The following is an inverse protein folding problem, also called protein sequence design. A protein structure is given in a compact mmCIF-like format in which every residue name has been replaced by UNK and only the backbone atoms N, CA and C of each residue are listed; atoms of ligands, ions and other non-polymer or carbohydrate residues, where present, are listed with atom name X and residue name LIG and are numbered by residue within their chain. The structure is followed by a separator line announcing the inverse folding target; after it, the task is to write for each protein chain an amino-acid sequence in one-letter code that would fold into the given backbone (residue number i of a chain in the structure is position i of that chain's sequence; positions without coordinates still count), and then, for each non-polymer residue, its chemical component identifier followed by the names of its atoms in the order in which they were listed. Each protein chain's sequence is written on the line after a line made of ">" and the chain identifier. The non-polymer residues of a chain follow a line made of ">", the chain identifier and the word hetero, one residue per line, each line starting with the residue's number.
data_IF_875980092555
#
_entry.id   IF_875980092555
#
_cell.length_a   1.000
_cell.length_b   1.000
_cell.length_c   1.000
_cell.angle_alpha   90.00
_cell.angle_beta   90.00
_cell.angle_gamma   90.00
#
_symmetry.space_group_name_H-M   'P 1'
#
loop_
_entity.id
_entity.type
_entity.pdbx_description
1 polymer ?
#
# COMPACT_ATOMS: atom_id res chain seq x y z
N UNK A 1 10.88 -16.23 24.37
CA UNK A 1 11.49 -16.35 22.84
C UNK A 1 11.04 -15.08 21.94
N UNK A 2 12.01 -14.45 21.92
CA UNK A 2 12.33 -12.96 21.39
C UNK A 2 11.31 -12.68 20.01
N UNK A 3 11.04 -11.85 20.31
CA UNK A 3 9.84 -11.58 18.92
C UNK A 3 10.74 -11.26 17.42
N UNK A 4 10.34 -12.03 16.83
CA UNK A 4 11.29 -11.71 15.54
C UNK A 4 10.94 -10.20 15.00
N UNK A 5 11.93 -9.55 14.71
CA UNK A 5 11.90 -7.95 14.32
C UNK A 5 10.98 -7.86 12.46
N UNK A 6 10.13 -7.58 12.43
CA UNK A 6 9.56 -7.25 11.33
C UNK A 6 9.70 -6.42 10.90
N UNK A 7 9.86 -6.83 8.98
CA UNK A 7 10.63 -5.14 8.56
C UNK A 7 9.28 -5.58 7.14
N UNK A 8 8.79 -4.61 7.00
CA UNK A 8 8.03 -4.20 5.85
C UNK A 8 8.35 -3.52 4.70
N UNK A 9 8.42 -4.33 3.58
CA UNK A 9 8.67 -3.27 2.32
C UNK A 9 7.74 -2.90 1.57
N UNK A 10 7.63 -1.84 1.16
CA UNK A 10 6.40 -1.21 0.63
C UNK A 10 6.99 0.08 -0.16
N UNK A 11 6.22 0.49 -1.38
CA UNK A 11 5.98 1.95 -1.76
C UNK A 11 5.09 2.41 -0.82
N UNK A 12 5.72 4.27 -0.62
CA UNK A 12 5.35 5.07 0.11
C UNK A 12 3.59 5.46 -0.63
N UNK A 13 3.46 5.54 -1.19
CA UNK A 13 1.82 5.85 -2.09
C UNK A 13 1.31 4.62 -2.97
N UNK A 14 1.46 3.51 -2.10
CA UNK A 14 0.87 1.91 -1.99
C UNK A 14 -0.32 1.98 -1.24
N UNK A 15 -1.67 1.45 -1.77
CA UNK A 15 -2.75 1.14 -1.09
C UNK A 15 -2.59 0.14 -0.22
N UNK A 16 -2.10 -0.83 -0.78
CA UNK A 16 -1.82 -1.99 -0.49
C UNK A 16 -0.90 -2.38 0.77
N UNK A 17 -0.15 -1.03 0.66
CA UNK A 17 1.36 -0.93 1.87
C UNK A 17 0.54 -0.50 3.13
N UNK A 18 -0.46 0.65 2.10
CA UNK A 18 -1.05 1.69 3.65
C UNK A 18 -2.05 0.24 4.24
N UNK A 19 -2.71 -0.32 3.84
CA UNK A 19 -3.73 -1.38 4.48
C UNK A 19 -2.96 -2.35 5.08
N UNK A 20 -1.29 -2.45 5.06
CA UNK A 20 -0.79 -3.78 5.70
C UNK A 20 0.05 -2.66 7.22
N UNK A 21 0.46 -1.63 7.06
CA UNK A 21 1.35 -0.35 7.46
C UNK A 21 -0.11 0.27 9.05
N UNK A 22 -1.77 0.01 8.68
CA UNK A 22 -2.34 0.12 9.47
C UNK A 22 -2.98 -1.11 10.25
N UNK A 23 -2.76 -2.30 9.44
CA UNK A 23 -2.98 -3.38 10.19
C UNK A 23 -2.41 -4.34 11.44
N UNK A 24 -0.95 -3.78 10.82
CA UNK A 24 0.07 -3.65 11.72
C UNK A 24 0.29 -2.85 13.34
N UNK A 25 0.38 -1.46 12.65
CA UNK A 25 -0.25 -0.22 14.02
C UNK A 25 -1.45 -0.67 14.83
N UNK A 26 -2.58 -1.35 14.28
CA UNK A 26 -3.80 -1.74 15.22
C UNK A 26 -3.77 -3.19 15.93
N UNK A 27 -2.54 -3.95 14.86
CA UNK A 27 -2.15 -4.86 16.25
C UNK A 27 -1.19 -4.85 17.53
N UNK A 28 -0.83 -3.19 17.29
CA UNK A 28 0.43 -3.16 18.38
C UNK A 28 1.57 -3.43 17.83
N UNK A 29 1.91 -3.86 16.72
CA UNK A 29 3.09 -4.74 16.02
C UNK A 29 4.15 -3.52 16.12
N UNK A 30 5.23 -3.54 16.59
CA UNK A 30 6.93 -3.02 16.05
C UNK A 30 7.13 -3.75 14.79
N UNK A 31 7.51 -2.96 13.71
CA UNK A 31 8.31 -3.06 12.66
C UNK A 31 9.30 -2.00 12.03
N UNK A 32 10.13 -2.15 11.55
CA UNK A 32 10.81 -1.61 10.59
C UNK A 32 10.02 -1.14 9.31
N UNK A 33 9.99 -0.44 8.45
CA UNK A 33 9.62 -0.13 7.28
C UNK A 33 10.56 0.25 6.26
N UNK A 34 10.61 -0.85 5.30
CA UNK A 34 11.70 -0.60 4.17
C UNK A 34 11.09 0.07 2.74
N UNK A 35 11.14 1.76 2.78
CA UNK A 35 10.49 2.47 1.39
C UNK A 35 11.62 2.10 0.30
N UNK A 36 10.77 1.49 -0.44
CA UNK A 36 11.44 1.07 -1.90
C UNK A 36 10.99 1.81 -3.23
N UNK A 37 12.22 2.47 -4.41
CA UNK A 37 11.78 3.12 -5.14
C UNK A 37 10.75 2.37 -6.16
N UNK A 38 9.98 2.93 -6.65
CA UNK A 38 9.08 2.30 -8.31
C UNK A 38 9.89 1.96 -9.44
N UNK A 39 10.17 1.00 -10.02
CA UNK A 39 10.50 0.73 -10.92
C UNK A 39 12.39 0.02 -10.37
N UNK A 40 13.04 0.74 -9.23
CA UNK A 40 14.07 -0.03 -8.85
C UNK A 40 14.16 -0.85 -8.58
N UNK A 41 13.42 -1.43 -7.56
CA UNK A 41 13.08 -2.06 -6.65
C UNK A 41 13.20 -3.73 -6.94
N UNK A 42 13.51 -3.98 -8.62
CA UNK A 42 13.85 -5.43 -8.95
C UNK A 42 15.51 -5.98 -8.50
N UNK A 43 16.26 -4.67 -8.42
CA UNK A 43 17.57 -5.33 -7.53
C UNK A 43 17.18 -5.83 -6.15
N UNK A 44 16.74 -5.05 -5.48
CA UNK A 44 16.23 -5.64 -4.22
C UNK A 44 15.44 -6.81 -3.77
N UNK A 45 14.29 -6.85 -4.49
CA UNK A 45 14.00 -8.25 -4.79
C UNK A 45 14.68 -9.30 -4.70
N UNK A 46 15.57 -9.60 -5.80
CA UNK A 46 16.48 -10.49 -6.25
C UNK A 46 17.19 -10.80 -4.33
N UNK A 47 17.38 -9.53 -4.03
CA UNK A 47 18.18 -9.76 -2.93
C UNK A 47 17.53 -10.14 -1.40
N UNK A 48 16.09 -9.96 -1.82
CA UNK A 48 15.13 -10.23 -0.47
C UNK A 48 14.72 -11.92 -0.41
N UNK A 49 13.92 -11.97 -1.68
CA UNK A 49 13.27 -12.99 -1.46
C UNK A 49 14.01 -13.76 -2.76
N UNK A 50 14.87 -14.33 -3.79
CA UNK A 50 15.77 -14.89 -4.55
C UNK A 50 15.06 -14.89 -5.99
N UNK A 51 13.73 -14.05 -6.03
CA UNK A 51 12.67 -14.22 -6.91
C UNK A 51 12.92 -12.54 -7.93
N UNK A 52 12.17 -12.74 -8.48
CA UNK A 52 12.17 -11.47 -9.52
C UNK A 52 10.53 -11.07 -9.12
N UNK A 53 9.75 -11.92 -8.86
CA UNK A 53 8.08 -11.73 -9.08
C UNK A 53 7.40 -11.68 -7.55
N UNK A 54 8.41 -10.84 -6.69
CA UNK A 54 8.05 -10.13 -5.38
C UNK A 54 6.95 -9.14 -5.57
N UNK A 55 5.93 -9.09 -4.84
CA UNK A 55 4.40 -8.02 -4.61
C UNK A 55 4.69 -7.40 -3.63
N UNK A 56 4.87 -6.32 -3.98
CA UNK A 56 4.23 -5.23 -2.22
C UNK A 56 3.20 -4.82 -2.07
N UNK A 57 2.93 -4.99 -0.92
CA UNK A 57 3.81 -4.88 0.50
C UNK A 57 4.62 -6.46 0.72
N UNK A 58 5.41 -6.40 1.00
CA UNK A 58 6.21 -7.50 1.29
C UNK A 58 6.24 -7.76 3.21
N UNK A 59 6.09 -8.66 3.78
CA UNK A 59 6.32 -8.89 5.34
C UNK A 59 8.14 -9.74 5.80
N UNK A 60 8.58 -9.26 5.99
CA UNK A 60 9.75 -10.00 6.47
C UNK A 60 9.54 -10.45 7.92
N UNK A 61 9.41 -11.66 8.02
CA UNK A 61 9.63 -12.00 9.89
C UNK A 61 10.73 -13.23 10.33
N UNK A 62 11.71 -13.25 10.39
CA UNK A 62 12.31 -13.91 10.91
C UNK A 62 12.73 -14.76 10.20
N UNK A 63 13.08 -14.17 8.69
CA UNK A 63 13.93 -14.68 7.74
C UNK A 63 12.86 -15.22 6.82
N UNK A 64 11.44 -15.34 7.12
CA UNK A 64 10.64 -15.92 6.29
C UNK A 64 10.20 -14.56 5.48
N UNK A 65 9.32 -14.90 4.25
CA UNK A 65 9.27 -14.04 3.11
C UNK A 65 7.83 -13.89 2.89
N UNK A 66 6.14 -13.41 3.35
CA UNK A 66 5.19 -13.36 3.50
C UNK A 66 4.94 -12.19 2.16
N UNK A 67 4.24 -12.02 0.88
CA UNK A 67 3.93 -11.75 -0.10
C UNK A 67 2.35 -11.33 -0.08
N UNK A 68 2.08 -10.14 -0.61
CA UNK A 68 0.88 -9.88 -1.11
C UNK A 68 0.25 -9.48 0.47
N UNK A 69 -0.93 -8.32 0.55
CA UNK A 69 -1.47 -7.74 1.47
C UNK A 69 -2.51 -8.78 2.45
N UNK A 70 -3.04 -9.81 1.27
CA UNK A 70 -3.98 -10.37 2.17
C UNK A 70 -3.50 -11.85 2.83
N UNK A 71 -2.91 -12.57 1.84
CA UNK A 71 -1.60 -13.33 2.58
C UNK A 71 -0.72 -12.71 4.04
N UNK A 72 -0.32 -11.52 3.94
CA UNK A 72 -0.15 -10.76 5.24
C UNK A 72 -0.71 -10.60 6.37
N UNK A 73 -1.90 -10.50 6.27
CA UNK A 73 -3.25 -10.72 6.60
C UNK A 73 -3.46 -11.97 8.09
N UNK A 74 -3.24 -13.10 6.87
CA UNK A 74 -3.44 -13.95 7.31
C UNK A 74 -2.69 -14.77 8.12
N UNK A 75 -1.22 -14.58 8.05
CA UNK A 75 -0.12 -14.52 8.48
C UNK A 75 -0.13 -14.16 10.05
N UNK A 76 -0.51 -12.54 10.08
CA UNK A 76 -0.42 -11.99 10.78
C UNK A 76 -1.74 -12.72 11.81
N UNK A 77 -2.79 -13.31 11.85
CA UNK A 77 -4.15 -14.14 12.52
C UNK A 77 -3.51 -15.18 12.69
N UNK A 78 -2.18 -15.60 12.00
CA UNK A 78 -1.51 -17.06 12.80
C UNK A 78 -0.88 -16.55 13.47
N UNK A 79 -0.22 -15.81 13.78
CA UNK A 79 1.08 -15.61 14.54
C UNK A 79 1.05 -14.36 15.64
N UNK A 80 -0.32 -13.72 15.56
CA UNK A 80 -0.26 -13.04 16.65
C UNK A 80 -1.49 -12.54 17.29
N UNK A 81 -2.35 -13.97 17.27
CA UNK A 81 -3.90 -14.10 18.02
C UNK A 81 -3.50 -13.50 19.41
N UNK A 82 -4.91 -12.84 19.74
CA UNK A 82 -5.63 -12.58 19.02
C UNK A 82 -5.62 -11.39 17.74
N UNK A 83 -5.44 -11.27 16.61
CA UNK A 83 -5.67 -10.23 16.12
C UNK A 83 -7.13 -9.42 15.86
N UNK A 84 -7.14 -7.90 16.08
CA UNK A 84 -8.04 -7.63 16.22
C UNK A 84 -9.08 -6.70 15.15
N UNK A 85 -8.16 -6.93 13.52
CA UNK A 85 -9.28 -6.65 12.74
C UNK A 85 -9.59 -7.86 11.78
N UNK A 86 -9.31 -9.33 12.47
CA UNK A 86 -10.26 -10.39 12.17
C UNK A 86 -11.15 -10.52 12.92
N UNK A 87 -12.47 -10.21 12.78
CA UNK A 87 -13.34 -10.96 13.75
C UNK A 87 -13.47 -12.31 13.84
N UNK A 88 -13.79 -12.65 15.40
CA UNK A 88 -13.38 -14.41 16.11
C UNK A 88 -14.53 -15.20 15.81
N UNK A 89 -16.05 -14.53 15.46
CA UNK A 89 -16.81 -14.87 15.04
C UNK A 89 -17.04 -15.18 13.75
N UNK A 90 -17.29 -16.47 12.92
CA UNK A 90 -17.10 -17.68 11.93
C UNK A 90 -17.57 -16.63 10.88
N UNK A 91 -19.10 -16.23 10.99
CA UNK A 91 -19.96 -15.49 10.21
C UNK A 91 -19.37 -14.20 10.08
N UNK A 92 -19.20 -13.60 10.73
CA UNK A 92 -18.33 -12.08 11.14
C UNK A 92 -17.29 -12.12 10.37
N UNK A 93 -16.25 -13.12 10.49
CA UNK A 93 -15.05 -13.62 10.34
C UNK A 93 -15.45 -13.46 8.45
N UNK A 94 -16.36 -13.88 8.01
CA UNK A 94 -16.51 -14.67 6.51
C UNK A 94 -16.91 -13.23 5.73
N UNK A 95 -17.71 -12.72 6.53
CA UNK A 95 -18.45 -11.44 5.85
C UNK A 95 -16.95 -10.04 5.52
N UNK A 96 -16.31 -10.16 6.33
CA UNK A 96 -15.26 -9.11 6.58
C UNK A 96 -14.25 -9.74 5.72
N UNK A 97 -13.51 -10.72 5.70
CA UNK A 97 -13.12 -11.51 4.63
C UNK A 97 -13.16 -11.48 3.05
N UNK A 98 -14.68 -11.79 2.92
CA UNK A 98 -15.61 -11.49 1.58
C UNK A 98 -15.37 -9.70 1.08
N UNK A 99 -15.78 -9.37 2.44
CA UNK A 99 -15.84 -7.53 1.84
C UNK A 99 -14.42 -6.95 1.41
N UNK A 100 -13.09 -7.46 2.43
CA UNK A 100 -11.70 -7.04 2.08
C UNK A 100 -11.54 -7.73 0.80
N UNK A 101 -11.76 -8.40 -0.21
CA UNK A 101 -11.83 -9.40 -1.06
C UNK A 101 -12.23 -8.25 -2.28
N UNK A 102 -13.59 -8.30 -1.75
CA UNK A 102 -14.33 -6.86 -3.30
C UNK A 102 -13.39 -5.67 -3.03
N UNK A 103 -13.01 -5.19 -1.94
CA UNK A 103 -12.48 -3.61 -1.60
C UNK A 103 -11.26 -4.14 -2.58
N UNK A 104 -10.38 -5.34 -2.48
CA UNK A 104 -9.42 -5.16 -2.87
C UNK A 104 -9.34 -4.57 -4.82
N UNK A 105 -10.35 -5.75 -4.77
CA UNK A 105 -10.35 -5.93 -6.33
C UNK A 105 -10.81 -4.55 -7.14
N UNK A 106 -11.55 -3.22 -6.24
CA UNK A 106 -11.55 -1.83 -6.57
C UNK A 106 -10.28 -0.77 -6.90
N UNK A 107 -8.73 -1.78 -5.92
CA UNK A 107 -7.64 -1.12 -6.06
C UNK A 107 -6.99 -0.89 -7.22
N UNK A 108 -6.95 -1.62 -8.74
CA UNK A 108 -6.60 -1.42 -10.06
C UNK A 108 -7.18 -0.33 -10.36
N UNK A 109 -8.07 -0.19 -9.94
CA UNK A 109 -9.34 0.74 -10.28
C UNK A 109 -9.51 1.86 -10.17
N UNK A 110 -9.04 2.45 -8.87
CA UNK A 110 -8.64 3.33 -8.28
C UNK A 110 -7.43 3.87 -8.41
N UNK A 111 -6.09 3.28 -8.65
CA UNK A 111 -4.67 3.42 -9.19
C UNK A 111 -4.88 4.24 -10.75
N UNK A 112 -5.72 3.33 -11.70
CA UNK A 112 -5.58 3.90 -12.74
C UNK A 112 -6.83 5.08 -12.64
N UNK A 113 -7.86 5.32 -12.29
CA UNK A 113 -8.62 7.04 -12.00
C UNK A 113 -7.55 8.12 -11.29
N UNK A 114 -6.53 7.72 -10.69
CA UNK A 114 -5.56 8.31 -9.65
C UNK A 114 -5.05 8.90 -11.10
N UNK A 115 -3.92 7.68 -11.61
CA UNK A 115 -2.96 7.97 -12.22
C UNK A 115 -3.21 8.87 -13.83
N UNK A 116 -4.49 8.34 -13.96
CA UNK A 116 -5.01 9.37 -15.56
C UNK A 116 -5.43 10.66 -15.41
N UNK A 117 -5.04 11.49 -13.80
CA UNK A 117 -5.06 12.70 -13.47
C UNK A 117 -3.48 12.95 -13.32
N UNK A 118 -3.13 12.40 -12.55
CA UNK A 118 -1.67 12.76 -11.94
C UNK A 118 -0.76 12.71 -13.06
N UNK A 119 -0.87 12.12 -14.17
CA UNK A 119 0.28 11.71 -15.08
C UNK A 119 0.13 12.87 -16.18
N UNK A 120 -0.92 14.19 -15.53
CA UNK A 120 -1.16 15.34 -16.53
C UNK A 120 0.40 16.45 -15.46
N UNK A 121 0.20 16.45 -14.70
CA UNK A 121 1.44 16.81 -13.81
C UNK A 121 2.77 15.79 -13.72
N UNK A 122 4.00 15.74 -14.42
CA UNK A 122 4.89 14.75 -14.35
C UNK A 122 5.67 15.01 -13.19
N UNK A 123 5.47 16.50 -12.68
CA UNK A 123 6.89 17.03 -11.66
C UNK A 123 6.27 16.68 -10.61
N UNK A 124 5.34 16.66 -9.82
CA UNK A 124 3.75 16.09 -8.89
C UNK A 124 4.20 14.13 -9.24
N UNK A 125 4.09 13.67 -10.41
CA UNK A 125 4.37 11.87 -10.51
C UNK A 125 6.16 11.88 -10.20
N UNK A 126 7.11 12.57 -10.69
CA UNK A 126 8.21 12.54 -9.98
C UNK A 126 8.84 12.35 -8.86
N UNK A 127 7.79 13.32 -7.88
CA UNK A 127 8.20 13.50 -6.46
C UNK A 127 7.60 12.33 -5.50
N UNK A 128 6.23 12.12 -6.18
CA UNK A 128 6.08 10.59 -5.89
C UNK A 128 6.88 8.98 -5.99
N UNK A 129 6.90 9.47 -7.26
CA UNK A 129 7.85 8.07 -7.13
C UNK A 129 9.09 8.41 -6.59
N UNK A 130 10.00 9.62 -6.24
CA UNK A 130 11.32 9.94 -5.73
C UNK A 130 11.12 9.89 -4.61
N UNK A 131 9.69 10.13 -3.46
CA UNK A 131 9.86 10.31 -2.32
C UNK A 131 11.16 9.60 -1.13
N UNK A 132 10.99 8.61 -1.18
CA UNK A 132 12.52 7.78 -0.57
C UNK A 132 13.92 7.50 -1.79
N UNK A 133 13.71 7.77 -2.46
CA UNK A 133 15.19 7.66 -3.49
C UNK A 133 16.06 8.58 -3.06
N UNK A 134 17.22 7.17 -2.97
CA UNK A 134 18.50 7.77 -2.98
C UNK A 134 19.01 8.73 -3.67
N UNK A 135 19.85 9.67 -3.95
CA UNK A 135 20.54 10.46 -4.73
C UNK A 135 20.96 10.28 -6.17
N UNK A 136 21.67 8.51 -5.83
CA UNK A 136 22.20 7.90 -7.12
C UNK A 136 20.59 7.75 -7.52
N UNK A 137 19.59 7.24 -7.03
CA UNK A 137 18.58 6.31 -8.15
C UNK A 137 17.67 7.86 -8.25
N UNK A 138 17.41 9.02 -7.37
CA UNK A 138 16.69 10.42 -8.23
C UNK A 138 17.12 10.82 -9.43
N UNK A 139 19.00 10.80 -9.22
CA UNK A 139 18.89 10.97 -11.07
C UNK A 139 19.60 10.03 -12.03
N UNK A 140 19.22 8.93 -11.75
CA UNK A 140 18.81 7.60 -12.77
C UNK A 140 17.24 8.17 -12.92
N UNK A 141 16.71 7.78 -11.93
CA UNK A 141 15.24 7.99 -12.52
C UNK A 141 14.28 9.39 -13.53
N UNK A 142 15.14 10.64 -12.99
CA UNK A 142 15.38 11.96 -13.77
C UNK A 142 15.20 11.54 -14.68
N UNK A 143 16.73 11.02 -15.44
CA UNK A 143 16.82 10.66 -17.09
C UNK A 143 16.16 9.69 -17.64
N UNK A 144 15.68 8.63 -17.31
CA UNK A 144 14.79 7.74 -17.42
C UNK A 144 13.31 7.98 -17.27
N UNK A 145 12.85 9.36 -16.78
CA UNK A 145 11.60 9.06 -16.65
C UNK A 145 10.34 9.83 -17.47
N UNK A 146 10.88 10.15 -18.39
CA UNK A 146 9.75 9.99 -20.02
C UNK A 146 9.95 8.66 -20.51
N UNK A 147 10.46 8.09 -20.42
CA UNK A 147 10.41 6.25 -20.53
C UNK A 147 9.49 5.57 -19.25
N UNK A 148 10.06 5.54 -18.72
CA UNK A 148 9.10 5.22 -17.36
C UNK A 148 7.61 5.80 -17.48
N UNK A 149 7.45 7.15 -17.31
CA UNK A 149 6.22 7.18 -17.89
C UNK A 149 5.20 6.46 -18.54
N UNK A 150 5.83 6.28 -19.57
CA UNK A 150 5.62 5.85 -21.07
C UNK A 150 5.10 4.07 -20.70
N UNK A 151 5.96 3.83 -20.29
CA UNK A 151 5.89 2.00 -19.84
C UNK A 151 4.80 2.06 -18.83
N UNK A 152 4.41 2.90 -18.22
CA UNK A 152 4.00 2.96 -16.71
C UNK A 152 2.46 2.77 -17.49
N UNK A 153 2.22 4.18 -18.10
CA UNK A 153 1.04 4.81 -18.84
C UNK A 153 0.27 3.48 -19.93
N UNK A 154 1.09 2.57 -20.30
CA UNK A 154 0.56 1.11 -20.89
C UNK A 154 0.79 0.45 -20.01
N UNK A 155 1.26 0.24 -19.24
CA UNK A 155 1.07 -0.94 -17.90
C UNK A 155 -0.32 -0.77 -17.29
N UNK A 156 -0.47 0.09 -16.44
CA UNK A 156 -1.80 0.36 -16.43
C UNK A 156 -3.53 0.72 -17.62
N UNK A 157 -3.11 0.69 -18.65
CA UNK A 157 -3.77 0.80 -19.63
C UNK A 157 -4.43 2.07 -19.67
N UNK A 158 -3.67 3.32 -19.50
CA UNK A 158 -4.40 4.33 -19.52
C UNK A 158 -5.06 5.13 -20.63
N UNK A 159 -6.24 4.37 -21.20
CA UNK A 159 -7.23 4.61 -22.47
C UNK A 159 -8.08 5.38 -21.90
N UNK A 160 -8.80 6.47 -22.35
CA UNK A 160 -9.98 6.87 -22.49
C UNK A 160 -11.32 5.60 -21.75
N UNK A 161 -11.54 4.51 -22.75
CA UNK A 161 -12.25 3.67 -22.24
C UNK A 161 -11.90 2.78 -20.83
N UNK A 162 -10.54 2.40 -20.88
CA UNK A 162 -10.71 1.77 -19.07
C UNK A 162 -10.25 2.62 -18.01
N UNK A 163 -10.27 3.96 -18.53
CA UNK A 163 -10.44 5.50 -17.87
C UNK A 163 -11.50 5.49 -17.15
N UNK A 164 -13.00 5.39 -17.98
CA UNK A 164 -14.21 5.82 -17.86
C UNK A 164 -14.59 4.11 -17.44
N UNK A 165 -14.08 2.78 -17.76
CA UNK A 165 -14.71 1.47 -16.78
C UNK A 165 -14.13 1.44 -15.54
N UNK A 166 -13.02 1.95 -15.16
CA UNK A 166 -12.54 1.57 -13.92
C UNK A 166 -12.98 3.25 -13.03
N UNK A 167 -13.40 4.35 -13.32
CA UNK A 167 -14.23 5.12 -12.36
C UNK A 167 -15.60 4.73 -12.37
N UNK A 168 -16.28 3.86 -13.28
CA UNK A 168 -17.77 2.97 -13.09
C UNK A 168 -17.62 1.69 -12.40
N UNK A 169 -16.02 1.81 -12.33
CA UNK A 169 -15.83 0.42 -11.29
C UNK A 169 -16.04 0.94 -9.28
N UNK A 170 -15.11 2.08 -9.51
CA UNK A 170 -14.80 2.91 -8.16
C UNK A 170 -15.91 3.27 -7.61
N UNK A 171 -17.28 3.81 -8.40
CA UNK A 171 -18.72 4.58 -7.85
C UNK A 171 -19.13 3.36 -7.78
N UNK A 172 -19.63 2.02 -8.54
CA UNK A 172 -20.43 1.15 -7.47
C UNK A 172 -19.65 0.84 -6.04
N UNK A 173 -18.43 0.85 -5.89
CA UNK A 173 -18.23 0.48 -4.74
C UNK A 173 -18.34 1.70 -3.55
N UNK A 174 -18.40 2.90 -4.37
CA UNK A 174 -19.28 3.60 -3.46
C UNK A 174 -20.30 4.34 -3.40
N UNK A 175 -21.35 3.54 -4.37
CA UNK A 175 -22.49 3.11 -3.87
C UNK A 175 -22.66 2.27 -3.15
N UNK A 176 -22.15 1.08 -2.99
CA UNK A 176 -22.40 0.35 -2.07
C UNK A 176 -22.25 0.48 -0.79
N UNK A 177 -21.15 1.67 -0.30
CA UNK A 177 -20.48 2.22 0.58
C UNK A 177 -21.60 3.16 1.36
N UNK A 178 -21.90 3.99 0.55
CA UNK A 178 -22.57 5.05 1.08
C UNK A 178 -24.56 4.57 1.33
N UNK A 179 -24.92 3.41 1.15
CA UNK A 179 -25.95 2.62 1.54
C UNK A 179 -25.88 1.94 2.59
N UNK A 180 -24.35 1.58 2.69
CA UNK A 180 -24.52 0.98 4.06
C UNK A 180 -23.97 1.97 5.01
N UNK A 181 -23.58 3.24 4.91
CA UNK A 181 -23.40 4.41 6.28
C UNK A 181 -24.97 5.38 5.99
N UNK A 182 -25.67 5.36 5.11
CA UNK A 182 -27.20 5.85 5.00
C UNK A 182 -28.11 4.62 5.99
N UNK A 183 -27.82 3.61 5.78
CA UNK A 183 -28.47 2.31 6.99
C UNK A 183 -27.84 2.84 8.52
N UNK A 184 -27.02 3.42 8.60
CA UNK A 184 -26.64 3.67 9.69
C UNK A 184 -25.36 2.79 10.41
N UNK A 185 -24.79 2.17 9.53
CA UNK A 185 -24.11 1.62 9.99
C UNK A 185 -22.39 2.21 10.05
N UNK A 186 -21.64 2.20 11.06
CA UNK A 186 -20.78 2.99 10.91
C UNK A 186 -19.38 2.13 10.80
N UNK A 187 -19.54 0.94 10.99
CA UNK A 187 -18.67 -0.49 10.58
C UNK A 187 -19.36 -1.16 9.58
N UNK A 188 -18.35 -1.45 8.43
CA UNK A 188 -18.78 -2.07 7.22
C UNK A 188 -19.26 -4.04 7.69
N UNK A 189 -18.42 -4.38 8.82
CA UNK A 189 -18.82 -5.89 9.16
C UNK A 189 -18.90 -5.73 10.81
N UNK A 190 -20.27 -6.09 11.47
CA UNK A 190 -20.13 -6.11 13.02
C UNK A 190 -20.18 -4.57 13.80
N UNK A 191 -19.64 -4.66 14.74
CA UNK A 191 -19.78 -3.19 15.83
C UNK A 191 -18.20 -2.55 15.87
N UNK A 192 -17.49 -3.18 15.33
CA UNK A 192 -15.95 -2.93 15.76
C UNK A 192 -15.33 -3.03 14.36
N UNK A 193 -13.77 -1.91 14.13
CA UNK A 193 -13.26 -2.18 13.18
C UNK A 193 -12.95 -3.51 12.96
N UNK A 194 -12.64 -3.68 11.65
CA UNK A 194 -12.16 -4.66 10.76
C UNK A 194 -11.30 -4.49 9.63
N UNK A 195 -10.85 -5.57 9.08
CA UNK A 195 -10.33 -5.76 7.61
C UNK A 195 -11.10 -5.23 6.99
N UNK A 196 -12.48 -4.82 6.83
CA UNK A 196 -13.00 -4.57 5.68
C UNK A 196 -12.83 -3.33 5.45
N UNK A 197 -13.27 -2.52 6.88
CA UNK A 197 -12.98 -0.89 7.30
C UNK A 197 -11.65 -0.43 6.48
N UNK A 198 -10.56 -0.83 7.18
CA UNK A 198 -9.02 -0.67 6.68
C UNK A 198 -8.81 -1.37 5.35
N UNK A 199 -10.03 -1.72 4.81
CA UNK A 199 -9.07 -2.24 3.25
C UNK A 199 -10.16 -1.05 2.41
N UNK A 200 -11.33 -0.99 2.56
CA UNK A 200 -12.06 0.46 2.18
C UNK A 200 -11.71 1.48 2.46
N UNK A 201 -11.54 1.70 2.98
CA UNK A 201 -10.51 3.01 3.64
C UNK A 201 -8.80 3.38 3.11
N UNK A 202 -7.98 2.16 3.12
CA UNK A 202 -6.78 2.29 2.49
C UNK A 202 -7.01 2.24 1.15
N UNK A 203 -7.94 1.53 0.42
CA UNK A 203 -8.25 1.52 -1.36
C UNK A 203 -8.83 3.01 -1.54
N UNK A 204 -9.39 3.43 -0.81
CA UNK A 204 -10.04 4.85 -1.32
C UNK A 204 -8.99 5.96 -1.11
N UNK A 205 -8.22 5.83 -0.43
CA UNK A 205 -7.47 7.39 0.10
C UNK A 205 -6.72 7.50 -0.96
N UNK A 206 -6.23 7.45 -1.97
CA UNK A 206 -5.99 8.53 -3.23
C UNK A 206 -6.82 9.34 -3.80
N UNK A 207 -8.32 8.44 -3.58
CA UNK A 207 -9.50 9.25 -3.98
C UNK A 207 -10.09 10.46 -3.23
N UNK A 208 -9.76 10.33 -1.78
CA UNK A 208 -10.17 10.52 -0.38
C UNK A 208 -9.32 11.81 0.05
N UNK A 209 -7.84 11.37 -0.09
CA UNK A 209 -7.13 12.43 0.63
C UNK A 209 -7.19 12.72 2.08
N UNK A 210 -7.33 11.47 2.81
CA UNK A 210 -7.58 11.71 4.85
C UNK A 210 -6.18 12.13 4.87
N UNK A 211 -6.76 13.36 5.88
CA UNK A 211 -5.82 13.95 6.56
C UNK A 211 -4.40 13.33 7.36
N UNK A 212 -4.90 12.19 8.17
CA UNK A 212 -4.24 11.36 8.39
C UNK A 212 -2.62 10.39 7.66
N UNK A 213 -3.13 10.52 6.17
CA UNK A 213 -2.52 9.64 5.27
C UNK A 213 -0.92 10.42 5.08
N UNK A 214 -0.02 9.59 5.27
CA UNK A 214 1.07 10.19 5.10
C UNK A 214 1.87 10.82 3.41
N UNK A 215 1.24 10.66 2.52
CA UNK A 215 1.40 10.85 1.39
C UNK A 215 0.06 11.31 0.85
N UNK A 216 -0.98 10.76 0.80
CA UNK A 216 -2.26 11.97 0.53
C UNK A 216 -2.87 12.66 0.98
N UNK A 217 -2.25 13.05 2.20
CA UNK A 217 -2.43 14.60 2.53
C UNK A 217 -1.72 15.63 2.07
N UNK A 218 -0.75 15.48 1.17
CA UNK A 218 -0.24 16.72 0.96
C UNK A 218 -1.07 17.67 0.07
N UNK A 219 -0.98 19.17 0.23
CA UNK A 219 -1.84 19.78 -0.46
C UNK A 219 -1.48 19.69 -2.01
N UNK A 220 -0.72 19.52 -2.40
CA UNK A 220 -0.32 20.07 -3.90
C UNK A 220 -0.90 18.35 -4.53
N UNK A 221 -0.59 17.57 -4.12
CA UNK A 221 -1.19 16.56 -4.19
C UNK A 221 -3.39 16.27 -4.51
N UNK A 222 -3.74 16.66 -3.36
CA UNK A 222 -4.89 17.31 -3.17
C UNK A 222 -5.54 18.32 -4.45
N UNK A 223 -4.51 19.27 -4.88
CA UNK A 223 -4.51 20.44 -5.56
C UNK A 223 -4.76 19.92 -6.91
N UNK A 224 -4.16 18.74 -7.77
CA UNK A 224 -3.58 17.88 -8.63
C UNK A 224 -4.78 17.00 -8.63
N UNK A 225 -5.75 16.25 -7.75
CA UNK A 225 -6.61 15.72 -7.88
C UNK A 225 -7.65 16.03 -7.65
N UNK A 226 -8.26 17.39 -7.44
CA UNK A 226 -9.21 18.40 -7.23
C UNK A 226 -10.43 17.98 -8.11
N UNK A 227 -10.45 18.43 -9.13
CA UNK A 227 -11.24 17.63 -10.48
C UNK A 227 -12.41 16.42 -10.23
N UNK A 228 -10.96 15.58 -9.97
CA UNK A 228 -11.84 13.86 -9.46
C UNK A 228 -12.29 14.15 -7.96
N UNK A 229 -11.74 14.79 -7.33
CA UNK A 229 -12.17 14.69 -5.90
C UNK A 229 -13.68 15.27 -5.92
N UNK A 230 -13.87 16.88 -6.55
CA UNK A 230 -15.19 17.21 -6.54
C UNK A 230 -16.00 16.36 -7.19
N UNK A 231 -15.83 15.28 -7.52
CA UNK A 231 -17.35 14.84 -8.23
C UNK A 231 -17.60 13.83 -7.15
N UNK A 232 -16.59 13.38 -6.23
CA UNK A 232 -17.36 12.51 -4.96
C UNK A 232 -17.03 13.18 -3.78
N UNK A 233 -16.91 14.31 -3.76
CA UNK A 233 -17.16 14.77 -2.17
C UNK A 233 -17.91 14.80 -0.82
N UNK A 234 -19.24 15.20 -1.99
CA UNK A 234 -20.37 14.86 -1.51
C UNK A 234 -21.03 13.48 -0.80
N UNK A 235 -20.33 12.62 -0.78
CA UNK A 235 -20.78 11.38 -1.02
C UNK A 235 -20.61 10.67 0.36
N UNK A 236 -21.75 10.34 1.53
CA UNK A 236 -21.63 9.77 2.31
C UNK A 236 -20.24 8.92 2.95
N UNK A 237 -19.78 7.62 1.64
CA UNK A 237 -18.49 6.83 1.70
C UNK A 237 -17.01 7.76 1.82
N UNK A 238 -17.19 8.95 0.95
CA UNK A 238 -15.99 10.28 1.49
C UNK A 238 -15.92 10.69 3.19
N UNK A 239 -17.37 10.82 3.45
CA UNK A 239 -16.95 11.36 4.87
C UNK A 239 -16.85 10.19 5.58
N UNK A 240 -17.35 9.15 5.55
CA UNK A 240 -16.79 8.02 6.41
C UNK A 240 -15.54 7.25 6.45
N UNK A 241 -14.69 7.43 4.78
CA UNK A 241 -13.75 7.09 4.61
C UNK A 241 -12.93 8.03 5.46
N UNK A 242 -12.76 9.50 6.09
CA UNK A 242 -12.16 10.21 6.72
C UNK A 242 -12.73 10.07 7.96
N UNK A 243 -13.50 10.10 8.44
CA UNK A 243 -13.70 9.34 9.64
C UNK A 243 -13.22 8.37 10.07
N UNK A 244 -13.45 7.26 9.63
CA UNK A 244 -12.33 5.94 10.07
C UNK A 244 -10.76 6.67 9.95
N UNK A 245 -10.76 7.57 9.20
CA UNK A 245 -9.01 7.88 8.98
C UNK A 245 -8.95 7.96 10.11
N UNK A 246 -9.37 9.04 10.30
CA UNK A 246 -9.30 10.06 12.01
C UNK A 246 -9.65 9.60 13.05
N UNK A 247 -10.42 7.85 13.47
CA UNK A 247 -10.53 7.44 14.21
C UNK A 247 -9.35 6.86 14.74
N UNK A 248 -8.95 5.86 13.63
CA UNK A 248 -8.83 4.86 13.28
C UNK A 248 -6.82 4.64 13.50
N UNK A 249 -6.56 5.67 11.90
CA UNK A 249 -5.44 5.31 11.32
C UNK A 249 -4.20 6.81 12.52
N UNK A 250 -3.90 5.71 13.58
CA UNK A 250 -2.68 5.81 14.09
C UNK A 250 -1.52 5.60 13.96
N UNK A 251 -0.97 6.46 12.97
CA UNK A 251 0.72 6.59 12.88
C UNK A 251 1.50 6.51 13.86
N UNK A 252 2.03 5.28 13.93
CA UNK A 252 3.10 5.18 14.83
C UNK A 252 4.38 5.66 14.29
N UNK A 253 5.45 6.28 15.04
CA UNK A 253 6.78 6.29 14.96
C UNK A 253 7.47 5.26 14.76
N UNK A 254 7.16 5.33 13.21
CA UNK A 254 7.95 4.00 12.39
C UNK A 254 9.55 4.50 12.29
N UNK A 255 10.51 3.19 12.37
CA UNK A 255 12.01 3.41 12.02
C UNK A 255 12.11 3.63 10.22
N UNK A 256 12.03 4.28 9.38
CA UNK A 256 11.56 4.47 8.20
C UNK A 256 13.21 4.01 7.81
N UNK A 257 13.73 2.86 7.10
CA UNK A 257 14.63 2.76 6.35
C UNK A 257 14.76 3.24 5.20
N UNK A 258 15.22 3.96 4.54
CA UNK A 258 15.82 4.88 2.93
C UNK A 258 16.37 4.06 2.62
N UNK A 259 15.88 3.71 1.26
CA UNK A 259 16.89 2.49 0.48
C UNK A 259 18.35 2.97 0.42
N UNK A 260 19.49 2.21 1.09
CA UNK A 260 20.84 2.32 1.25
C UNK A 260 21.03 2.29 -0.10
N UNK A 261 22.24 3.45 -0.45
CA UNK A 261 23.01 3.66 -1.88
C UNK A 261 23.50 1.94 -1.75
N UNK A 262 23.28 1.46 -3.19
CA UNK A 262 23.86 0.15 -3.66
C UNK A 262 25.16 -0.34 -3.15
N UNK A 263 25.64 -0.98 -1.96
CA UNK A 263 27.11 -0.73 -1.52
C UNK A 263 27.86 -2.20 -2.56
N UNK A 264 28.06 -1.83 -3.17
CA UNK A 264 29.57 -2.79 -3.59
C UNK A 264 30.02 -3.52 -3.21
N UNK A 265 30.11 -2.49 -1.77
CA UNK A 265 30.66 -3.43 -0.28
C UNK A 265 30.34 -4.14 0.09
N UNK A 266 28.60 -4.80 0.05
CA UNK A 266 28.39 -5.65 0.57
C UNK A 266 28.21 -7.22 -0.07
N UNK A 267 29.08 -7.33 -1.36
CA UNK A 267 29.53 -8.18 -1.98
C UNK A 267 31.04 -8.77 -1.88
N UNK A 268 31.51 -8.00 -0.65
CA UNK A 268 32.57 -8.77 -0.32
C UNK A 268 32.84 -9.35 1.19
N UNK A 269 31.54 -9.63 1.78
CA UNK A 269 31.70 -10.41 2.87
C UNK A 269 31.12 -11.71 2.99
N UNK A 270 30.60 -12.41 1.47
CA UNK A 270 30.59 -13.39 1.46
C UNK A 270 30.85 -14.57 0.48
N UNK A 271 32.20 -14.16 0.37
CA UNK A 271 33.41 -15.33 0.35
C UNK A 271 33.56 -16.84 1.25
N UNK A 272 32.97 -17.73 0.44
CA UNK A 272 33.02 -19.07 1.10
C UNK A 272 34.39 -19.34 2.19
N UNK A 273 35.00 -19.45 2.76
CA UNK A 273 35.91 -19.78 3.68
C UNK A 273 36.49 -21.61 2.66
N UNK A 274 37.52 -21.73 1.54
CA UNK A 274 37.83 -22.63 1.03
C UNK A 274 37.95 -23.63 2.24
N UNK A 275 37.63 -24.96 2.55
CA UNK A 275 38.30 -25.55 3.22
C UNK A 275 39.28 -26.47 2.70
N UNK A 276 40.58 -25.43 3.26
CA UNK A 276 41.76 -26.53 2.27
C UNK A 276 42.03 -28.24 3.19
N UNK A 277 41.58 -29.23 2.35
CA UNK A 277 42.10 -30.71 2.39
C UNK A 277 43.68 -30.09 2.69
N UNK A 278 44.28 -30.64 3.41
CA UNK A 278 45.24 -31.08 3.61
C UNK A 278 45.18 -32.65 2.99
N UNK A 279 46.35 -33.02 2.37
CA UNK A 279 46.81 -34.25 2.49
C UNK A 279 47.42 -34.99 3.18
#
# INVERSE_FOLDING_TARGET
>A
MTVPTLTLYTFAASQSSEKIRWALDAAGLHYQERRLTPFLHHADRLRISGSLGVSIPTLEAGGEYVEDSTQILEWLERHRAPFVLIPQDAELRQQAMRFEARMDHIGPHVVRCMYARLLEDPDLVRRLWLLDAGRVHAGLMHAAFPMLRRVFQRGLGLTPTLVEHSRKVVERALNELDHMVDSGRFYLVGNQLSVADVTAAARLAPLVCPDEHPVFCDAEYRDAMASLLSTWEARPAVAWVREIYRLHRRVRPVHVLRSAPSSVEAFRLHRPLKTGTQA
#
